data_IF_910643123727
#
_entry.id   IF_910643123727
#
_cell.length_a   1.000
_cell.length_b   1.000
_cell.length_c   1.000
_cell.angle_alpha   90.00
_cell.angle_beta   90.00
_cell.angle_gamma   90.00
#
_symmetry.space_group_name_H-M   'P 1'
#
loop_
_entity.id
_entity.type
_entity.pdbx_description
1 polymer ?
#
# COMPACT_ATOMS: atom_id res chain seq x y z
N UNK A 1 19.57 -82.44 29.27
CA UNK A 1 20.64 -83.43 29.16
C UNK A 1 20.99 -82.34 27.43
N UNK A 2 22.03 -81.37 27.80
CA UNK A 2 23.59 -81.47 27.58
C UNK A 2 22.62 -80.68 25.40
N UNK A 3 23.42 -79.35 25.28
CA UNK A 3 24.74 -78.65 25.32
C UNK A 3 24.80 -76.96 24.66
N UNK A 4 25.51 -76.31 25.47
CA UNK A 4 25.71 -74.99 25.30
C UNK A 4 26.71 -75.13 23.95
N UNK A 5 26.59 -74.07 23.02
CA UNK A 5 27.01 -73.54 21.95
C UNK A 5 27.16 -71.90 21.70
N UNK A 6 27.93 -71.32 22.67
CA UNK A 6 28.32 -69.85 22.22
C UNK A 6 29.48 -69.58 20.79
N UNK A 7 28.33 -68.66 20.25
CA UNK A 7 29.41 -68.30 19.30
C UNK A 7 28.88 -66.60 18.85
N UNK A 8 29.85 -66.05 19.05
CA UNK A 8 29.99 -64.72 19.28
C UNK A 8 30.11 -63.95 17.99
N UNK A 9 29.14 -63.27 17.58
CA UNK A 9 29.35 -62.45 16.03
C UNK A 9 29.67 -60.78 16.61
N UNK A 10 31.10 -60.76 15.96
CA UNK A 10 31.39 -59.20 15.79
C UNK A 10 30.60 -58.22 14.98
N UNK A 11 30.50 -57.19 15.74
CA UNK A 11 29.27 -56.03 15.21
C UNK A 11 30.20 -55.65 14.58
N UNK A 12 29.39 -55.41 13.14
CA UNK A 12 30.00 -54.82 11.95
C UNK A 12 29.21 -52.82 11.85
N UNK A 13 29.99 -52.19 12.76
CA UNK A 13 29.25 -50.65 12.53
C UNK A 13 29.40 -50.07 11.31
N UNK A 14 28.38 -50.59 10.07
CA UNK A 14 28.02 -49.68 9.43
C UNK A 14 27.48 -48.36 9.60
N UNK A 15 28.56 -47.26 9.37
CA UNK A 15 28.30 -46.11 9.51
C UNK A 15 27.54 -45.31 8.32
N UNK A 16 26.12 -45.45 8.18
CA UNK A 16 25.45 -44.80 7.06
C UNK A 16 25.30 -43.16 7.13
N UNK A 17 26.61 -42.38 6.64
CA UNK A 17 26.53 -41.05 6.33
C UNK A 17 25.13 -41.10 5.17
N UNK A 18 24.15 -40.24 5.91
CA UNK A 18 23.22 -39.65 5.20
C UNK A 18 24.02 -38.36 4.87
N UNK A 19 24.31 -38.53 3.62
CA UNK A 19 24.36 -37.57 2.85
C UNK A 19 23.03 -36.40 2.63
N UNK A 20 22.57 -35.85 3.64
CA UNK A 20 21.77 -34.89 3.41
C UNK A 20 22.08 -34.00 1.90
N UNK A 21 21.69 -34.43 0.72
CA UNK A 21 21.23 -34.21 -0.79
C UNK A 21 20.27 -32.67 -0.04
N UNK A 22 20.95 -31.79 0.26
CA UNK A 22 20.11 -30.29 0.48
C UNK A 22 19.91 -30.18 -1.07
N UNK A 23 18.44 -30.40 -1.20
CA UNK A 23 17.96 -30.13 -2.72
C UNK A 23 18.21 -28.42 -2.65
N UNK A 24 19.11 -27.80 -3.20
CA UNK A 24 18.66 -26.89 -3.89
C UNK A 24 17.15 -26.41 -4.27
N UNK A 25 16.57 -26.05 -2.92
CA UNK A 25 15.41 -25.37 -3.34
C UNK A 25 15.38 -23.52 -3.55
N UNK A 26 15.16 -23.36 -4.66
CA UNK A 26 14.92 -22.07 -5.22
C UNK A 26 13.82 -21.77 -4.45
N UNK A 27 13.76 -21.87 -3.30
CA UNK A 27 12.43 -20.35 -3.06
C UNK A 27 13.36 -19.76 -2.09
N UNK A 28 12.80 -18.86 -1.84
CA UNK A 28 13.84 -17.63 -1.03
C UNK A 28 12.72 -17.49 0.15
N UNK A 29 13.14 -17.06 1.24
CA UNK A 29 12.18 -17.04 2.36
C UNK A 29 10.78 -16.43 2.84
N UNK A 30 9.87 -17.26 2.90
CA UNK A 30 8.65 -16.74 2.79
C UNK A 30 8.39 -15.35 3.02
N UNK A 31 7.81 -14.50 2.33
CA UNK A 31 7.27 -13.13 2.66
C UNK A 31 6.07 -12.62 2.39
N UNK A 32 4.90 -12.36 3.09
CA UNK A 32 3.88 -11.78 3.07
C UNK A 32 3.54 -10.40 3.04
N UNK A 33 3.05 -9.96 1.63
CA UNK A 33 2.71 -8.74 1.39
C UNK A 33 1.01 -8.58 1.53
N UNK A 34 0.33 -7.58 2.05
CA UNK A 34 -0.80 -7.25 1.83
C UNK A 34 -1.16 -6.37 1.13
N UNK A 35 -1.94 -6.02 -0.11
CA UNK A 35 -1.74 -4.95 -0.87
C UNK A 35 -2.84 -4.26 0.05
N UNK A 36 -3.09 -2.80 -0.25
CA UNK A 36 -4.42 -2.09 -0.06
C UNK A 36 -5.51 -2.09 -0.82
N UNK A 37 -5.56 -2.23 -1.94
CA UNK A 37 -6.70 -2.83 -2.55
C UNK A 37 -6.68 -3.33 -3.47
N UNK A 38 -7.13 -3.59 -5.07
CA UNK A 38 -7.06 -4.35 -5.62
C UNK A 38 -6.02 -4.20 -6.76
N UNK A 39 -5.25 -5.22 -7.32
CA UNK A 39 -4.13 -5.35 -7.96
C UNK A 39 -4.81 -3.95 -9.23
N UNK A 40 -3.25 -2.76 -8.98
CA UNK A 40 -4.13 -1.66 -9.39
C UNK A 40 -2.30 -0.97 -9.96
N UNK A 41 -2.75 0.46 -10.76
CA UNK A 41 -1.18 0.67 -11.21
C UNK A 41 -0.31 1.10 -9.85
N UNK A 42 -0.63 1.46 -8.87
CA UNK A 42 0.07 2.06 -7.91
C UNK A 42 1.38 0.37 -7.60
N UNK A 43 0.40 -0.46 -7.61
CA UNK A 43 1.72 -1.73 -7.52
C UNK A 43 2.71 -1.86 -8.65
N UNK A 44 2.48 -1.12 -9.78
CA UNK A 44 3.67 -1.63 -10.57
C UNK A 44 5.22 -1.58 -10.47
N UNK A 45 5.60 -0.78 -9.44
CA UNK A 45 6.99 -1.51 -8.74
C UNK A 45 7.34 -2.61 -8.11
N UNK A 46 6.09 -2.97 -7.67
CA UNK A 46 5.56 -4.38 -7.23
C UNK A 46 5.88 -5.46 -7.99
N UNK A 47 4.80 -6.08 -8.77
CA UNK A 47 4.83 -6.75 -9.71
C UNK A 47 5.91 -6.68 -10.82
N UNK A 48 6.59 -5.70 -11.30
CA UNK A 48 7.50 -5.52 -12.09
C UNK A 48 8.83 -6.21 -11.15
N UNK A 49 8.64 -6.12 -10.11
CA UNK A 49 10.06 -6.48 -9.38
C UNK A 49 9.74 -8.18 -9.48
N UNK A 50 8.41 -8.87 -9.28
CA UNK A 50 8.22 -10.06 -9.01
C UNK A 50 8.60 -10.58 -10.45
N UNK A 51 7.84 -10.24 -11.26
CA UNK A 51 8.25 -10.43 -13.19
C UNK A 51 9.43 -10.94 -13.20
N UNK A 52 10.75 -9.83 -13.02
CA UNK A 52 11.65 -9.70 -13.33
C UNK A 52 12.36 -10.47 -12.33
N UNK A 53 12.12 -11.20 -11.32
CA UNK A 53 12.41 -12.09 -9.71
C UNK A 53 13.71 -10.97 -9.18
N UNK A 54 13.35 -9.83 -8.75
CA UNK A 54 14.18 -9.12 -7.77
C UNK A 54 14.14 -9.66 -6.82
N UNK A 55 12.95 -10.17 -6.02
CA UNK A 55 12.81 -10.66 -4.76
C UNK A 55 13.29 -11.66 -4.56
N UNK A 56 13.24 -12.74 -5.37
CA UNK A 56 13.92 -14.31 -5.58
C UNK A 56 15.27 -14.33 -5.43
N UNK A 57 15.74 -12.76 -6.15
CA UNK A 57 16.95 -12.36 -6.56
C UNK A 57 17.90 -11.86 -4.60
N UNK A 58 17.06 -11.31 -4.28
CA UNK A 58 17.19 -10.65 -2.47
C UNK A 58 16.90 -11.75 -1.59
N UNK A 59 16.01 -13.16 -1.86
CA UNK A 59 16.11 -14.40 -1.01
C UNK A 59 14.84 -14.44 -0.44
N UNK A 60 13.86 -13.37 -0.99
CA UNK A 60 12.35 -13.49 -0.71
C UNK A 60 11.60 -14.02 -1.30
N UNK A 61 10.61 -14.71 -1.03
CA UNK A 61 9.58 -15.71 -1.66
C UNK A 61 8.27 -14.76 -1.13
N UNK A 62 8.48 -13.60 -2.82
CA UNK A 62 7.47 -12.45 -1.61
C UNK A 62 5.33 -13.35 -2.55
N UNK A 63 4.52 -12.76 -1.42
CA UNK A 63 3.72 -13.66 -2.03
C UNK A 63 2.50 -12.24 -1.33
N UNK A 64 2.26 -11.34 -2.45
CA UNK A 64 1.29 -10.30 -2.65
C UNK A 64 -0.50 -10.92 -2.33
N UNK A 65 -1.05 -10.08 -1.55
CA UNK A 65 -2.28 -10.61 -1.27
C UNK A 65 -3.20 -9.56 -1.09
N UNK A 66 -4.60 -9.33 -2.11
CA UNK A 66 -5.26 -8.48 -2.04
C UNK A 66 -6.25 -8.79 -0.76
N UNK A 67 -6.28 -7.81 0.23
CA UNK A 67 -7.16 -7.87 1.61
C UNK A 67 -8.80 -7.90 0.86
N UNK A 68 -9.27 -8.82 2.18
CA UNK A 68 -11.10 -9.34 2.01
C UNK A 68 -11.49 -7.97 1.80
N UNK A 69 -11.26 -6.83 2.81
CA UNK A 69 -12.03 -5.30 2.54
C UNK A 69 -10.79 -4.39 2.39
N UNK A 70 -10.76 -2.78 2.14
CA UNK A 70 -9.46 -1.94 1.90
C UNK A 70 -9.20 -1.36 3.82
N UNK A 71 -10.02 -1.86 4.43
CA UNK A 71 -9.50 -1.37 6.40
C UNK A 71 -9.00 -2.30 7.19
N UNK A 72 -8.84 -3.94 6.13
CA UNK A 72 -8.22 -4.99 6.71
C UNK A 72 -6.00 -4.98 6.43
N UNK A 73 -6.00 -3.87 5.82
CA UNK A 73 -3.96 -4.40 5.55
C UNK A 73 -3.41 -3.90 6.50
N UNK A 74 -3.64 -2.79 7.59
CA UNK A 74 -2.78 -2.78 8.63
C UNK A 74 -3.13 -3.37 9.99
N UNK A 75 -4.42 -3.84 10.12
CA UNK A 75 -4.48 -5.19 11.39
C UNK A 75 -4.17 -6.64 10.79
N UNK A 76 -3.84 -6.96 9.59
CA UNK A 76 -3.28 -7.80 9.29
C UNK A 76 -1.61 -8.06 9.67
N UNK A 77 -0.91 -6.54 9.73
CA UNK A 77 0.43 -6.68 9.94
C UNK A 77 0.57 -6.32 11.54
N UNK A 78 -0.38 -5.41 11.98
CA UNK A 78 -0.53 -5.69 13.62
C UNK A 78 -0.73 -6.90 14.15
N UNK A 79 -1.42 -8.00 13.99
CA UNK A 79 -1.94 -9.03 14.19
C UNK A 79 -0.62 -10.32 13.66
N UNK A 80 0.58 -9.88 13.32
CA UNK A 80 1.61 -10.82 12.64
C UNK A 80 1.18 -11.98 11.16
N UNK A 81 0.25 -11.67 10.44
CA UNK A 81 0.10 -12.20 9.36
C UNK A 81 -0.07 -11.72 8.06
N UNK A 82 0.81 -10.94 7.98
CA UNK A 82 1.87 -10.26 6.76
C UNK A 82 3.08 -9.84 7.31
N UNK A 83 3.97 -9.82 6.93
CA UNK A 83 5.58 -9.34 6.57
C UNK A 83 5.47 -7.77 6.87
N UNK A 84 4.66 -7.02 5.95
CA UNK A 84 4.04 -5.89 4.98
C UNK A 84 2.39 -5.79 5.21
N UNK A 85 2.40 -4.54 5.09
CA UNK A 85 1.10 -4.41 4.53
C UNK A 85 1.24 -2.34 3.63
N UNK A 86 0.57 -2.43 2.15
CA UNK A 86 0.53 -0.86 2.06
C UNK A 86 -0.84 -0.85 3.04
N UNK A 87 -0.34 0.60 3.31
CA UNK A 87 -1.71 1.34 3.82
C UNK A 87 -1.37 2.41 4.05
N UNK A 88 -2.08 3.70 4.30
CA UNK A 88 -1.48 5.23 4.11
C UNK A 88 -1.32 5.82 5.84
N UNK A 89 -0.39 7.11 5.49
CA UNK A 89 -0.13 7.72 6.26
C UNK A 89 -1.21 7.95 7.44
N UNK A 90 -2.20 8.40 6.95
CA UNK A 90 -3.41 8.86 7.99
C UNK A 90 -3.70 7.58 9.13
N UNK A 91 -3.74 6.67 8.34
CA UNK A 91 -4.49 5.15 9.06
C UNK A 91 -3.28 4.53 9.81
N UNK A 92 -1.96 4.97 9.58
CA UNK A 92 -0.66 4.56 10.22
C UNK A 92 -0.52 5.43 11.80
N UNK A 93 -1.28 6.57 11.79
CA UNK A 93 -1.57 7.72 12.87
C UNK A 93 -2.46 7.05 14.09
N UNK A 94 -3.72 6.93 13.07
CA UNK A 94 -4.85 6.15 13.86
C UNK A 94 -4.54 4.83 14.42
N UNK A 95 -3.99 3.77 14.05
CA UNK A 95 -3.95 3.05 14.23
C UNK A 95 -2.86 2.63 15.78
N UNK A 96 -2.02 3.58 15.75
CA UNK A 96 -1.16 4.23 16.45
C UNK A 96 -1.77 4.91 17.92
N UNK A 97 -3.20 5.47 17.77
CA UNK A 97 -3.56 6.02 18.72
C UNK A 97 -4.19 5.05 18.97
N UNK A 98 -4.88 4.20 18.73
CA UNK A 98 -6.04 2.78 18.98
C UNK A 98 -4.72 1.88 19.61
N UNK A 99 -3.32 2.05 19.93
CA UNK A 99 -2.62 1.19 20.75
C UNK A 99 -1.73 0.16 19.94
N UNK A 100 -2.17 -0.01 18.39
CA UNK A 100 -1.42 -0.57 17.68
C UNK A 100 0.16 -0.66 17.37
N UNK A 101 0.86 -1.13 17.72
CA UNK A 101 2.18 -1.04 17.00
C UNK A 101 2.81 -1.45 16.26
N UNK A 102 2.59 -0.39 15.38
CA UNK A 102 2.70 -0.49 14.00
C UNK A 102 3.88 0.73 13.53
N UNK A 103 4.71 0.79 12.69
CA UNK A 103 5.44 1.64 11.92
C UNK A 103 5.62 1.56 10.12
N UNK A 104 5.51 2.71 9.71
CA UNK A 104 5.68 3.14 8.19
C UNK A 104 7.33 2.90 8.05
N UNK A 105 7.90 2.34 7.24
CA UNK A 105 8.89 1.83 6.68
C UNK A 105 9.39 2.47 5.42
N UNK A 106 8.97 2.99 4.36
CA UNK A 106 8.45 3.62 3.41
C UNK A 106 7.77 4.11 2.34
N UNK A 107 7.44 5.28 2.34
CA UNK A 107 6.61 5.86 1.34
C UNK A 107 6.29 5.45 0.18
N UNK A 108 5.74 4.66 -0.81
CA UNK A 108 5.67 4.12 -2.28
C UNK A 108 5.03 5.45 -3.33
N UNK A 109 4.28 6.51 -2.39
CA UNK A 109 3.65 7.78 -2.84
C UNK A 109 3.89 8.84 -2.37
N UNK A 110 4.21 9.83 -2.30
CA UNK A 110 4.44 11.03 -1.54
C UNK A 110 3.76 12.28 -1.53
N UNK A 111 2.16 11.89 -2.13
CA UNK A 111 1.14 13.12 -1.99
C UNK A 111 0.51 12.20 -2.52
N UNK A 112 -0.95 13.29 -1.80
CA UNK A 112 -2.07 12.41 -2.09
C UNK A 112 -2.67 12.37 -3.65
N UNK A 113 -3.37 10.96 -3.43
CA UNK A 113 -4.02 10.51 -4.80
C UNK A 113 -5.21 10.15 -4.29
N UNK A 114 -5.95 10.56 -3.11
CA UNK A 114 -7.07 10.81 -2.60
C UNK A 114 -7.82 11.94 -2.75
N UNK A 115 -9.12 11.25 -3.65
CA UNK A 115 -9.74 12.54 -4.38
C UNK A 115 -11.08 12.42 -4.28
N UNK A 116 -12.03 13.99 -4.20
CA UNK A 116 -13.14 13.60 -4.29
C UNK A 116 -13.81 13.63 -5.81
N UNK A 117 -14.13 12.65 -6.23
CA UNK A 117 -14.35 12.60 -8.32
C UNK A 117 -15.94 12.27 -7.97
N UNK A 118 -16.34 13.58 -8.74
CA UNK A 118 -17.88 13.32 -9.21
C UNK A 118 -17.83 13.54 -10.98
N UNK A 119 -18.98 13.23 -11.39
CA UNK A 119 -19.69 13.13 -12.76
C UNK A 119 -20.33 14.94 -13.07
N UNK A 120 -20.27 15.49 -14.03
CA UNK A 120 -20.78 16.75 -14.23
C UNK A 120 -22.00 17.08 -14.10
N UNK A 121 -22.98 16.15 -13.94
CA UNK A 121 -24.31 15.42 -14.01
C UNK A 121 -24.59 15.84 -12.13
N UNK A 122 -23.38 15.50 -11.46
CA UNK A 122 -24.29 15.80 -9.88
C UNK A 122 -23.60 17.59 -9.42
N UNK A 123 -22.93 18.33 -10.61
CA UNK A 123 -23.00 19.50 -10.44
C UNK A 123 -22.45 20.08 -8.97
N UNK A 124 -21.55 19.44 -8.84
CA UNK A 124 -19.97 19.77 -7.98
C UNK A 124 -19.35 20.42 -8.02
N UNK A 125 -19.09 21.47 -7.91
CA UNK A 125 -18.07 22.37 -8.04
C UNK A 125 -17.02 22.76 -7.11
N UNK A 126 -17.64 22.49 -5.81
CA UNK A 126 -16.49 22.50 -4.18
C UNK A 126 -17.64 21.21 -3.61
N UNK A 127 -16.74 21.56 -1.81
CA UNK A 127 -17.45 20.82 -1.02
C UNK A 127 -18.35 21.19 -0.43
N UNK A 128 -18.81 22.75 -0.76
CA UNK A 128 -20.27 23.36 -0.25
C UNK A 128 -21.64 22.87 -1.19
N UNK A 129 -21.02 22.17 -2.25
CA UNK A 129 -22.13 21.68 -2.87
C UNK A 129 -22.04 20.65 -2.62
N UNK A 130 -21.98 19.37 -1.71
CA UNK A 130 -22.05 18.46 -1.25
C UNK A 130 -23.74 18.50 -0.28
N UNK A 131 -23.67 19.26 0.12
CA UNK A 131 -25.33 19.12 1.21
C UNK A 131 -26.02 18.33 0.44
N UNK A 132 -26.95 18.09 0.94
CA UNK A 132 -28.06 16.71 0.24
C UNK A 132 -27.75 15.82 -0.66
N UNK A 133 -26.23 15.71 -0.97
CA UNK A 133 -25.38 14.94 -1.63
C UNK A 133 -25.17 13.06 -1.56
N UNK A 134 -25.36 12.67 -2.01
CA UNK A 134 -24.85 11.22 -1.51
C UNK A 134 -23.40 10.98 -2.12
N UNK A 135 -22.31 10.52 -1.33
CA UNK A 135 -21.24 10.32 -0.99
C UNK A 135 -20.45 9.20 -0.66
N UNK A 136 -20.25 8.07 -2.11
CA UNK A 136 -19.54 6.85 -1.22
C UNK A 136 -18.04 7.06 -1.31
N UNK A 137 -17.63 5.92 -0.48
CA UNK A 137 -16.29 5.65 0.43
C UNK A 137 -15.83 4.07 0.15
N UNK A 138 -14.55 4.03 0.26
CA UNK A 138 -13.91 2.56 0.29
C UNK A 138 -14.50 1.95 1.87
N UNK A 139 -14.76 2.95 2.88
CA UNK A 139 -14.93 2.43 4.26
C UNK A 139 -13.26 2.38 5.03
N UNK A 140 -12.54 2.68 4.87
CA UNK A 140 -11.28 3.62 5.09
C UNK A 140 -11.60 4.49 6.40
N UNK A 141 -11.39 4.17 7.62
CA UNK A 141 -12.00 5.05 8.87
C UNK A 141 -11.34 6.54 8.61
N UNK A 142 -10.20 6.54 7.67
CA UNK A 142 -9.94 7.98 7.83
C UNK A 142 -11.13 9.12 6.99
N UNK A 143 -11.27 8.13 5.75
CA UNK A 143 -11.70 8.38 4.68
C UNK A 143 -13.27 9.77 4.88
N UNK A 144 -13.85 8.88 6.23
CA UNK A 144 -15.37 9.46 6.65
C UNK A 144 -14.21 10.89 7.87
N UNK A 145 -13.33 10.72 8.48
CA UNK A 145 -12.92 11.30 9.05
C UNK A 145 -12.64 12.78 8.22
N UNK A 146 -11.75 12.63 6.95
CA UNK A 146 -11.55 13.61 6.04
C UNK A 146 -12.79 14.45 5.71
N UNK A 147 -13.62 14.01 5.49
CA UNK A 147 -14.88 14.17 4.78
C UNK A 147 -15.76 14.95 5.50
N UNK A 148 -15.73 14.78 6.73
CA UNK A 148 -16.35 15.60 7.76
C UNK A 148 -15.57 16.44 7.88
N UNK A 149 -14.00 16.92 8.31
CA UNK A 149 -12.91 17.76 8.12
C UNK A 149 -13.61 18.71 6.86
N UNK A 150 -13.36 18.24 5.96
CA UNK A 150 -13.62 19.13 4.69
C UNK A 150 -15.50 19.75 4.66
N UNK A 151 -15.99 18.85 4.89
CA UNK A 151 -17.65 19.40 4.89
C UNK A 151 -17.45 20.67 5.88
N UNK A 152 -16.79 20.48 7.01
CA UNK A 152 -17.22 21.46 8.18
C UNK A 152 -16.66 22.70 8.19
N UNK A 153 -15.16 22.81 7.25
CA UNK A 153 -14.49 23.39 6.59
C UNK A 153 -15.48 24.30 5.58
N UNK A 154 -16.02 23.72 4.59
CA UNK A 154 -17.20 23.90 3.83
C UNK A 154 -18.31 25.01 4.41
N UNK A 155 -18.22 24.85 5.37
CA UNK A 155 -19.62 25.19 6.49
C UNK A 155 -21.12 24.01 5.87
N UNK A 156 -20.75 22.84 5.62
CA UNK A 156 -21.52 22.31 5.32
C UNK A 156 -21.78 21.18 5.97
N UNK A 157 -22.87 21.07 7.21
CA UNK A 157 -23.30 20.16 8.44
C UNK A 157 -23.26 18.71 7.55
N UNK A 158 -22.48 17.58 8.12
CA UNK A 158 -21.96 16.43 7.65
C UNK A 158 -23.37 15.77 7.59
N UNK A 159 -24.12 15.97 8.52
CA UNK A 159 -25.50 14.89 8.85
C UNK A 159 -26.29 15.29 7.35
N UNK A 160 -26.38 16.09 7.06
CA UNK A 160 -26.95 16.45 5.21
C UNK A 160 -26.34 15.80 4.27
N UNK A 161 -24.84 15.13 4.46
CA UNK A 161 -24.67 14.69 3.64
C UNK A 161 -24.35 13.25 3.60
N UNK A 162 -25.18 12.19 2.66
CA UNK A 162 -25.69 10.46 2.65
C UNK A 162 -23.98 9.82 2.43
N UNK A 163 -23.58 9.49 3.17
CA UNK A 163 -22.67 8.72 3.47
C UNK A 163 -22.23 7.04 3.15
N UNK A 164 -22.08 6.45 2.11
CA UNK A 164 -22.35 5.26 1.87
C UNK A 164 -20.93 4.59 1.71
N UNK A 165 -20.64 3.54 2.57
CA UNK A 165 -19.94 2.46 2.39
C UNK A 165 -19.75 1.69 1.41
N UNK A 166 -18.94 1.39 0.66
CA UNK A 166 -19.32 0.49 -1.10
C UNK A 166 -17.96 -0.15 -0.74
N UNK A 167 -17.23 -0.41 -0.39
CA UNK A 167 -16.10 -1.16 -0.15
C UNK A 167 -14.82 -0.67 -1.28
N UNK A 168 -15.07 -1.60 -2.43
CA UNK A 168 -13.83 -1.78 -3.95
C UNK A 168 -14.81 -1.32 -4.52
N UNK A 169 -16.27 -0.97 -4.23
CA UNK A 169 -16.76 -0.77 -5.61
C UNK A 169 -17.18 0.95 -6.01
N UNK A 170 -16.66 1.22 -6.05
CA UNK A 170 -16.51 3.30 -5.54
C UNK A 170 -17.50 3.44 -6.96
N UNK A 171 -16.76 3.16 -8.21
CA UNK A 171 -17.25 3.71 -9.71
C UNK A 171 -18.27 3.67 -10.01
N UNK A 172 -19.35 1.98 -10.07
CA UNK A 172 -20.96 1.78 -10.35
C UNK A 172 -21.55 2.68 -9.47
N UNK A 173 -21.97 3.09 -8.22
CA UNK A 173 -22.77 4.12 -8.26
C UNK A 173 -22.78 5.26 -8.68
N UNK A 174 -21.62 5.86 -8.95
CA UNK A 174 -21.72 7.38 -9.18
C UNK A 174 -21.81 7.12 -10.71
N UNK A 175 -21.04 6.25 -11.82
CA UNK A 175 -21.24 6.02 -12.91
C UNK A 175 -22.78 6.18 -13.03
N UNK A 176 -23.91 5.26 -12.58
CA UNK A 176 -25.25 5.00 -12.34
C UNK A 176 -26.06 6.04 -12.26
N UNK A 177 -25.20 7.19 -11.30
CA UNK A 177 -26.15 7.94 -10.99
C UNK A 177 -26.85 8.25 -9.37
N UNK A 178 -26.69 6.64 -9.01
CA UNK A 178 -27.07 6.02 -7.45
C UNK A 178 -26.27 6.99 -6.44
N UNK A 179 -25.11 7.31 -6.71
CA UNK A 179 -24.16 8.65 -5.77
C UNK A 179 -24.19 9.29 -6.71
N UNK A 180 -23.46 10.79 -6.09
CA UNK A 180 -22.99 11.96 -6.94
C UNK A 180 -22.00 11.98 -6.67
N UNK A 181 -21.14 11.80 -6.18
CA UNK A 181 -19.93 11.43 -5.57
C UNK A 181 -18.98 10.53 -5.35
N UNK A 182 -17.98 9.70 -5.62
CA UNK A 182 -16.99 9.06 -4.76
C UNK A 182 -16.00 10.14 -4.02
N UNK A 183 -15.80 9.32 -2.68
CA UNK A 183 -14.61 10.16 -1.43
C UNK A 183 -13.29 9.00 -1.07
N UNK A 184 -12.18 9.30 -1.82
CA UNK A 184 -11.65 8.02 -1.41
C UNK A 184 -10.70 7.45 -3.49
N UNK A 185 -11.67 7.90 -4.13
CA UNK A 185 -11.20 7.23 -5.12
C UNK A 185 -9.58 8.31 -5.63
N UNK A 186 -9.02 7.37 -6.15
CA UNK A 186 -7.59 7.85 -7.03
C UNK A 186 -7.56 8.62 -7.65
N UNK A 187 -7.11 9.52 -7.86
CA UNK A 187 -7.07 10.66 -9.23
C UNK A 187 -6.07 10.19 -10.44
N UNK A 188 -5.01 9.03 -10.00
CA UNK A 188 -4.47 8.03 -11.14
C UNK A 188 -5.02 7.35 -11.52
N UNK A 189 -5.99 6.34 -10.67
CA UNK A 189 -6.97 5.26 -11.11
C UNK A 189 -8.18 5.81 -11.50
N UNK A 190 -9.22 5.73 -10.47
CA UNK A 190 -10.58 5.93 -11.03
C UNK A 190 -11.09 7.50 -11.84
N UNK A 191 -9.95 7.98 -11.64
CA UNK A 191 -10.10 9.69 -12.24
C UNK A 191 -9.24 9.30 -13.82
N UNK A 192 -8.83 8.01 -14.15
CA UNK A 192 -7.88 7.98 -15.51
C UNK A 192 -9.25 7.40 -16.00
N UNK A 193 -9.35 6.16 -15.50
CA UNK A 193 -10.94 5.31 -15.58
C UNK A 193 -12.21 6.20 -16.17
N UNK A 194 -12.59 6.94 -15.48
CA UNK A 194 -13.53 7.47 -16.23
C UNK A 194 -13.18 8.52 -17.30
N UNK A 195 -12.17 8.79 -16.92
CA UNK A 195 -11.32 10.33 -18.57
C UNK A 195 -11.81 9.09 -19.39
N UNK A 196 -11.17 7.66 -19.41
CA UNK A 196 -11.49 6.96 -20.29
C UNK A 196 -12.36 6.60 -21.23
N UNK A 197 -13.05 6.26 -20.55
CA UNK A 197 -14.37 6.16 -20.37
C UNK A 197 -15.49 7.64 -21.67
N UNK A 198 -14.73 8.33 -21.32
CA UNK A 198 -15.19 9.95 -21.70
C UNK A 198 -16.28 10.62 -20.71
N UNK A 199 -16.44 10.04 -19.69
CA UNK A 199 -17.24 10.66 -18.80
C UNK A 199 -16.99 12.14 -18.33
N UNK A 200 -15.43 12.33 -18.68
CA UNK A 200 -15.40 14.14 -17.84
C UNK A 200 -15.51 14.13 -16.31
N UNK A 201 -14.89 13.47 -15.90
CA UNK A 201 -14.88 13.36 -14.30
C UNK A 201 -14.31 15.28 -13.72
N UNK A 202 -15.03 15.40 -12.59
CA UNK A 202 -14.53 16.39 -12.07
C UNK A 202 -12.95 15.84 -10.38
N UNK A 203 -12.19 15.62 -10.84
CA UNK A 203 -11.22 15.23 -9.87
C UNK A 203 -10.68 16.85 -9.09
N UNK A 204 -10.98 16.47 -7.57
CA UNK A 204 -10.56 17.49 -6.28
C UNK A 204 -9.74 16.66 -5.87
N UNK A 205 -8.39 16.51 -5.91
CA UNK A 205 -6.91 16.01 -4.71
C UNK A 205 -7.35 16.75 -3.24
N UNK A 206 -7.15 16.04 -2.53
CA UNK A 206 -8.00 16.28 -0.74
C UNK A 206 -6.97 17.26 -0.44
N UNK A 207 -5.74 17.97 -0.59
CA UNK A 207 -5.13 19.09 -0.56
C UNK A 207 -5.23 19.85 -0.95
N UNK A 208 -6.48 20.04 -1.94
CA UNK A 208 -6.90 21.29 -2.48
C UNK A 208 -8.42 21.36 -1.93
N UNK A 209 -8.93 20.61 -0.96
CA UNK A 209 -10.14 20.91 -0.18
C UNK A 209 -9.84 21.04 1.16
N UNK A 210 -8.50 21.03 1.67
CA UNK A 210 -7.65 22.13 2.95
C UNK A 210 -7.30 20.88 3.55
N UNK A 211 -7.14 19.52 3.50
CA UNK A 211 -6.31 18.55 4.27
C UNK A 211 -4.85 18.40 3.95
N UNK A 212 -3.92 19.39 4.91
CA UNK A 212 -2.62 19.12 4.29
C UNK A 212 -2.13 18.12 3.63
N UNK A 213 -0.92 18.04 3.01
CA UNK A 213 -0.14 17.07 2.16
C UNK A 213 0.20 15.79 3.10
N UNK A 214 0.22 14.86 2.54
CA UNK A 214 1.04 13.69 3.28
C UNK A 214 1.13 12.45 2.20
N UNK A 215 2.06 11.37 2.65
CA UNK A 215 2.08 10.43 1.83
C UNK A 215 1.24 9.14 1.45
N UNK A 216 0.57 9.42 0.85
CA UNK A 216 -0.71 8.64 0.40
C UNK A 216 -1.04 7.30 0.34
N UNK A 217 0.39 6.66 -0.38
CA UNK A 217 0.79 5.02 0.14
C UNK A 217 2.02 5.23 0.97
N UNK A 218 2.01 3.97 1.83
CA UNK A 218 2.78 3.35 2.72
C UNK A 218 3.35 2.26 3.12
N UNK A 219 4.45 1.86 2.99
CA UNK A 219 4.57 0.29 3.67
C UNK A 219 4.83 0.36 5.36
N UNK A 220 3.67 -0.59 5.90
CA UNK A 220 3.75 -0.69 7.39
C UNK A 220 4.26 -1.87 7.38
N UNK A 221 5.10 -2.19 8.61
CA UNK A 221 5.37 -2.98 9.65
C UNK A 221 4.87 -3.10 10.83
N UNK A 222 5.54 -4.54 11.46
CA UNK A 222 4.83 -3.88 12.93
C UNK A 222 5.87 -3.88 13.99
N UNK A 223 6.07 -2.94 14.74
CA UNK A 223 7.27 -2.29 15.02
C UNK A 223 8.18 -3.29 15.87
N UNK A 224 7.65 -4.65 16.59
CA UNK A 224 8.89 -5.64 17.21
C UNK A 224 9.53 -5.66 16.39
N UNK A 225 8.73 -6.34 15.04
CA UNK A 225 9.66 -7.25 13.98
C UNK A 225 10.88 -6.02 13.46
N UNK A 226 10.72 -5.15 13.10
CA UNK A 226 11.22 -3.76 12.23
C UNK A 226 12.65 -3.41 13.58
N UNK A 227 11.83 -4.15 14.57
CA UNK A 227 13.62 -3.77 16.21
C UNK A 227 14.34 -5.05 15.96
N UNK A 228 13.31 -6.24 15.54
CA UNK A 228 14.26 -8.17 15.97
C UNK A 228 14.55 -8.19 14.80
N UNK A 229 14.25 -8.29 13.44
CA UNK A 229 14.89 -8.55 12.34
C UNK A 229 14.25 -7.80 11.10
N UNK A 230 15.08 -6.81 11.04
CA UNK A 230 15.08 -5.76 10.07
C UNK A 230 15.59 -6.11 8.36
N UNK A 231 16.22 -7.42 8.01
CA UNK A 231 16.86 -7.92 7.18
C UNK A 231 16.06 -7.87 6.05
N UNK A 232 15.25 -9.00 6.47
CA UNK A 232 13.99 -9.33 5.46
C UNK A 232 13.31 -8.02 4.63
N UNK A 233 12.80 -6.89 5.49
CA UNK A 233 12.33 -5.94 4.85
C UNK A 233 13.02 -4.47 4.12
N UNK A 234 14.60 -4.67 4.65
CA UNK A 234 15.69 -3.85 3.87
C UNK A 234 15.63 -4.66 2.41
N UNK A 235 16.13 -6.20 2.44
CA UNK A 235 15.46 -6.70 1.09
C UNK A 235 14.73 -6.05 -0.04
N UNK A 236 13.45 -6.76 1.07
CA UNK A 236 12.31 -6.15 0.24
C UNK A 236 12.51 -4.58 -0.69
N UNK A 237 12.80 -3.78 0.67
CA UNK A 237 12.71 -2.56 -0.49
C UNK A 237 13.79 -2.04 -1.78
N UNK A 238 15.39 -2.96 -1.00
CA UNK A 238 16.09 -2.50 -2.53
C UNK A 238 15.43 -3.22 -4.06
N UNK A 239 14.79 -4.63 -3.71
CA UNK A 239 14.27 -4.93 -4.90
C UNK A 239 13.14 -4.55 -5.42
N UNK A 240 11.88 -3.67 -4.44
CA UNK A 240 11.41 -3.19 -4.79
C UNK A 240 11.59 -2.00 -5.68
N UNK A 241 12.35 -1.05 -5.18
CA UNK A 241 13.32 -0.23 -5.83
C UNK A 241 13.56 -0.18 -7.22
N UNK A 242 14.43 -1.41 -7.30
CA UNK A 242 15.20 -1.93 -8.82
C UNK A 242 13.73 -2.05 -9.61
N UNK A 243 12.29 -2.89 -9.16
CA UNK A 243 11.21 -2.78 -9.71
C UNK A 243 10.37 -1.28 -10.31
N UNK A 244 10.36 -0.51 -9.50
CA UNK A 244 9.89 0.99 -9.63
C UNK A 244 10.79 1.11 -10.61
N UNK A 245 12.49 1.43 -10.07
CA UNK A 245 13.46 2.32 -11.84
C UNK A 245 12.92 1.59 -13.22
N UNK A 246 12.77 0.09 -12.89
CA UNK A 246 12.38 -0.95 -14.13
C UNK A 246 11.19 -0.58 -15.10
N UNK A 247 10.23 -0.43 -14.04
CA UNK A 247 8.72 -0.17 -14.11
C UNK A 247 8.82 1.33 -15.01
N UNK A 248 9.56 2.11 -14.43
CA UNK A 248 9.58 3.77 -15.01
C UNK A 248 10.77 3.69 -16.37
N UNK A 249 11.04 3.16 -16.77
CA UNK A 249 11.95 2.83 -17.82
C UNK A 249 11.72 2.03 -18.75
N UNK A 250 10.26 1.00 -18.78
CA UNK A 250 9.67 0.42 -19.66
C UNK A 250 8.18 -0.30 -18.95
N UNK A 251 7.29 1.13 -19.14
CA UNK A 251 5.72 1.00 -18.89
C UNK A 251 5.13 -0.44 -19.52
N UNK A 252 5.52 -0.27 -20.52
CA UNK A 252 5.35 -1.44 -20.72
C UNK A 252 4.77 -2.83 -20.57
N UNK A 253 6.40 -3.08 -19.76
CA UNK A 253 6.55 -4.39 -19.47
C UNK A 253 5.44 -4.14 -17.71
N UNK A 254 5.94 -3.16 -17.38
CA UNK A 254 5.17 -3.11 -16.18
C UNK A 254 3.52 -3.31 -16.27
N UNK A 255 3.06 -2.38 -17.38
CA UNK A 255 1.39 -3.10 -17.73
C UNK A 255 1.78 -4.23 -17.81
N UNK A 256 2.55 -5.31 -18.21
CA UNK A 256 2.11 -6.53 -18.92
C UNK A 256 2.27 -7.64 -17.66
N UNK A 257 2.95 -7.54 -16.81
CA UNK A 257 3.01 -7.54 -14.98
C UNK A 257 1.86 -7.47 -14.37
N UNK A 258 1.20 -6.10 -14.40
CA UNK A 258 -0.22 -6.31 -14.07
C UNK A 258 -1.09 -6.78 -13.96
N UNK A 259 -1.46 -6.77 -15.38
CA UNK A 259 -2.81 -7.25 -16.52
C UNK A 259 -2.60 -9.15 -16.03
N UNK A 260 -1.28 -9.40 -16.07
CA UNK A 260 -1.01 -11.15 -15.97
C UNK A 260 -1.28 -11.12 -14.10
N UNK A 261 -0.95 -10.34 -13.73
CA UNK A 261 -1.22 -10.69 -11.75
C UNK A 261 -2.50 -10.53 -11.95
N UNK A 262 -3.34 -9.19 -12.25
CA UNK A 262 -4.93 -8.52 -11.82
C UNK A 262 -5.81 -8.93 -12.65
N UNK A 263 -6.80 -9.81 -11.77
CA UNK A 263 -8.02 -10.38 -12.65
C UNK A 263 -8.59 -9.27 -13.38
N UNK A 264 -8.75 -9.38 -15.04
CA UNK A 264 -9.87 -8.62 -15.45
C UNK A 264 -9.25 -7.26 -15.98
N UNK A 265 -8.13 -7.08 -15.46
CA UNK A 265 -7.36 -5.83 -15.94
C UNK A 265 -7.60 -5.59 -17.74
N UNK A 266 -8.18 -4.91 -17.58
CA UNK A 266 -8.28 -4.04 -18.76
C UNK A 266 -6.73 -3.57 -19.66
N UNK A 267 -6.17 -3.80 -21.01
CA UNK A 267 -4.87 -3.50 -20.92
C UNK A 267 -4.12 -2.23 -21.18
N UNK A 268 -5.52 -1.47 -22.29
CA UNK A 268 -5.12 0.07 -23.06
C UNK A 268 -5.57 0.79 -21.61
N UNK A 269 -6.70 0.66 -21.09
CA UNK A 269 -6.58 1.32 -19.41
C UNK A 269 -5.58 1.23 -18.79
N UNK A 270 -5.47 -0.09 -18.40
CA UNK A 270 -4.28 -0.21 -17.65
C UNK A 270 -2.72 0.31 -17.34
N UNK A 271 -2.73 0.77 -19.00
CA UNK A 271 -1.70 1.15 -19.58
C UNK A 271 -1.67 2.54 -19.57
N UNK A 272 -3.18 3.19 -20.08
CA UNK A 272 -3.32 4.95 -19.49
C UNK A 272 -3.07 5.40 -17.74
N UNK A 273 -3.44 4.07 -16.97
CA UNK A 273 -3.08 4.22 -15.54
C UNK A 273 -1.69 4.33 -14.81
N UNK A 274 -1.29 3.85 -15.36
CA UNK A 274 0.81 3.08 -15.96
C UNK A 274 1.25 4.74 -15.29
N UNK A 275 1.21 5.18 -16.76
CA UNK A 275 0.96 6.22 -17.61
C UNK A 275 1.35 7.35 -16.80
N UNK A 276 0.31 7.79 -15.61
CA UNK A 276 -0.39 8.80 -15.15
C UNK A 276 0.02 8.44 -13.50
N UNK A 277 0.61 7.26 -13.25
CA UNK A 277 1.06 6.65 -12.04
C UNK A 277 2.58 6.57 -11.68
N UNK A 278 3.14 6.54 -12.68
CA UNK A 278 5.04 6.21 -12.63
C UNK A 278 5.26 7.04 -12.03
N UNK A 279 4.97 8.44 -12.30
CA UNK A 279 5.58 9.98 -11.75
C UNK A 279 5.64 10.29 -10.82
N UNK A 280 4.67 9.14 -9.89
CA UNK A 280 4.59 9.87 -8.66
C UNK A 280 5.25 8.39 -7.54
N UNK A 281 5.32 7.27 -8.50
CA UNK A 281 5.96 6.28 -7.79
C UNK A 281 7.72 6.71 -7.75
N UNK A 282 8.18 7.37 -8.66
CA UNK A 282 9.62 7.68 -8.83
C UNK A 282 9.88 8.73 -7.61
N UNK A 283 10.68 9.10 -6.80
CA UNK A 283 11.03 10.15 -5.83
C UNK A 283 11.61 11.24 -6.89
N UNK A 284 11.11 12.49 -6.75
CA UNK A 284 11.35 13.63 -7.27
C UNK A 284 13.03 14.20 -6.76
N UNK A 285 14.00 14.33 -8.05
CA UNK A 285 15.63 15.03 -7.47
C UNK A 285 16.51 13.75 -6.97
N UNK A 286 16.98 14.43 -5.78
CA UNK A 286 17.96 13.14 -5.50
C UNK A 286 17.45 12.64 -3.68
N UNK A 287 16.24 12.66 -3.64
CA UNK A 287 15.37 12.06 -2.72
C UNK A 287 15.71 10.68 -2.73
N UNK A 288 15.79 9.95 -1.49
CA UNK A 288 15.92 8.52 -1.44
C UNK A 288 14.61 7.55 -1.66
N UNK A 289 14.92 6.80 -2.18
CA UNK A 289 13.61 6.22 -2.89
C UNK A 289 12.98 5.70 -1.17
N UNK A 290 11.79 5.92 -1.34
CA UNK A 290 10.76 5.62 0.18
C UNK A 290 11.12 6.40 1.71
N UNK A 291 11.68 7.68 0.80
CA UNK A 291 11.99 8.90 1.91
C UNK A 291 10.55 9.21 2.35
N UNK A 292 10.50 9.55 3.45
CA UNK A 292 9.30 9.85 4.45
C UNK A 292 9.87 11.24 5.33
N UNK A 293 9.39 12.13 5.07
CA UNK A 293 9.79 13.39 5.77
C UNK A 293 8.68 13.03 7.19
N UNK A 294 9.95 13.22 8.05
CA UNK A 294 9.25 13.31 9.40
C UNK A 294 8.43 14.74 9.75
N UNK A 295 9.32 16.14 9.45
CA UNK A 295 8.82 17.18 10.06
C UNK A 295 7.21 17.24 9.27
N UNK A 296 6.93 16.98 7.73
CA UNK A 296 5.84 16.41 7.02
C UNK A 296 5.20 15.81 8.55
N UNK A 297 5.48 14.86 8.50
CA UNK A 297 4.53 13.37 9.18
C UNK A 297 4.10 14.18 10.11
N UNK A 298 4.53 14.89 11.45
CA UNK A 298 4.87 15.37 12.56
C UNK A 298 3.54 16.80 12.25
N UNK A 299 3.70 16.99 11.28
CA UNK A 299 2.17 18.73 11.04
C UNK A 299 1.24 17.72 10.87
N UNK A 300 1.04 16.68 10.17
CA UNK A 300 -0.06 15.66 9.95
C UNK A 300 -0.51 15.08 10.55
N UNK A 301 0.25 14.64 11.66
CA UNK A 301 -0.69 14.06 12.97
C UNK A 301 -0.96 15.10 13.94
N UNK A 302 -0.38 16.21 14.21
CA UNK A 302 -0.92 17.23 14.91
C UNK A 302 -2.07 17.85 14.38
N UNK A 303 -2.48 18.19 13.13
CA UNK A 303 -3.28 18.48 11.91
C UNK A 303 -4.69 17.40 12.49
N UNK A 304 -4.28 15.55 12.69
CA UNK A 304 -5.22 14.60 12.99
C UNK A 304 -5.91 15.10 14.39
N UNK A 305 -5.31 15.63 15.33
CA UNK A 305 -5.08 15.77 16.70
C UNK A 305 -6.06 16.73 16.57
N UNK A 306 -5.90 18.28 15.80
CA UNK A 306 -6.53 19.54 16.05
C UNK A 306 -8.20 18.95 15.40
N UNK A 307 -7.75 18.80 14.57
CA UNK A 307 -9.35 18.04 13.74
C UNK A 307 -10.14 16.90 14.98
N UNK A 308 -9.62 17.01 16.18
CA UNK A 308 -10.11 15.21 17.06
C UNK A 308 -10.17 14.06 16.30
N UNK A 309 -9.62 13.62 15.38
CA UNK A 309 -9.58 12.17 14.69
C UNK A 309 -8.63 11.21 15.53
N UNK A 310 -7.74 12.19 16.51
CA UNK A 310 -7.10 11.66 17.03
C UNK A 310 -6.85 11.87 18.79
N UNK A 311 -6.50 10.59 19.80
CA UNK A 311 -7.24 11.45 21.09
C UNK A 311 -5.96 11.86 21.73
N UNK A 312 -4.90 11.34 21.46
CA UNK A 312 -3.60 11.59 21.55
C UNK A 312 -2.66 12.45 20.58
N UNK A 313 -1.63 13.31 21.17
CA UNK A 313 -0.26 13.94 19.98
C UNK A 313 0.28 12.80 19.60
N UNK A 314 0.83 12.24 18.55
CA UNK A 314 1.54 11.19 17.83
C UNK A 314 2.97 12.15 18.00
N UNK A 315 4.33 11.24 17.95
CA UNK A 315 5.29 11.69 17.51
C UNK A 315 5.86 11.44 16.04
N UNK A 316 6.46 11.92 14.96
CA UNK A 316 6.48 11.49 14.07
C UNK A 316 7.91 10.41 14.18
N UNK A 317 8.41 9.99 15.19
CA UNK A 317 9.61 8.87 15.89
C UNK A 317 9.07 7.80 15.87
N UNK A 318 7.79 7.73 16.33
CA UNK A 318 7.12 6.57 16.68
C UNK A 318 5.73 6.27 15.61
N UNK A 319 5.85 6.66 14.38
CA UNK A 319 5.13 6.88 12.99
C UNK A 319 5.69 6.06 11.92
N UNK A 320 7.11 6.58 11.73
CA UNK A 320 7.90 6.11 10.97
C UNK A 320 9.13 6.07 11.30
N UNK A 321 9.82 5.27 10.30
CA UNK A 321 11.51 4.89 9.97
C UNK A 321 12.23 4.78 8.76
N UNK A 322 12.80 5.95 8.99
CA UNK A 322 13.70 6.05 7.25
C UNK A 322 15.02 4.92 7.62
N UNK A 323 15.47 4.57 8.67
CA UNK A 323 16.64 3.57 8.61
C UNK A 323 16.75 2.10 7.59
N UNK A 324 15.47 1.97 7.18
CA UNK A 324 15.38 0.77 6.67
C UNK A 324 15.53 0.83 4.78
N UNK A 325 15.98 2.38 4.33
CA UNK A 325 15.53 2.94 2.83
C UNK A 325 16.90 2.14 2.48
N UNK A 326 17.19 1.97 1.23
CA UNK A 326 17.91 1.88 0.08
C UNK A 326 18.75 3.23 0.31
N UNK A 327 20.13 2.58 0.59
CA UNK A 327 21.14 3.88 0.33
C UNK A 327 20.89 4.29 -0.57
N UNK A 328 20.95 5.96 -0.80
CA UNK A 328 21.53 6.84 -1.76
C UNK A 328 22.48 6.06 -2.95
N UNK A 329 22.01 5.89 -4.11
CA UNK A 329 22.81 5.81 -5.05
C UNK A 329 24.10 6.61 -5.16
N UNK A 330 25.62 6.09 -4.88
CA UNK A 330 26.62 6.84 -5.33
C UNK A 330 26.60 6.86 -6.97
N UNK A 331 26.39 7.98 -7.26
CA UNK A 331 26.53 8.61 -8.59
C UNK A 331 27.82 7.84 -9.55
N UNK A 332 27.55 6.30 -10.02
CA UNK A 332 28.94 6.10 -11.03
C UNK A 332 28.80 6.73 -12.06
N UNK A 333 30.02 7.55 -11.89
CA UNK A 333 30.19 8.89 -12.91
C UNK A 333 31.18 8.02 -14.11
#
# INVERSE_FOLDING_TARGET
MIARAVIGVLGLLAAIVLAACGGDGAGGEPFDLTLDFYVNPDHAGIYTALDRGYFADAGLDLNPQVPSDPSAPIKQVAAGRADLAISYEPEVVLARDQGLDVVAVAALVNGPLTSLISLPEADIASASDLAGKTVVTAGIPYQAAYLDTILGRAGVDPETVDQVDVGFNLMPPVISGRADAMFGGFLNVEGVDLAERGLDPRVVPVDELGVPTYDELVLVADADRVAEDPEPIREFLVALERGTDAAARDPQAATDALVEAGDGLDPELTRAEVDATLPRLVPPGDMPYGWMDPERWQRFADYLYEAGQIESTADAADLLTNDLLPRAREQSG
#
